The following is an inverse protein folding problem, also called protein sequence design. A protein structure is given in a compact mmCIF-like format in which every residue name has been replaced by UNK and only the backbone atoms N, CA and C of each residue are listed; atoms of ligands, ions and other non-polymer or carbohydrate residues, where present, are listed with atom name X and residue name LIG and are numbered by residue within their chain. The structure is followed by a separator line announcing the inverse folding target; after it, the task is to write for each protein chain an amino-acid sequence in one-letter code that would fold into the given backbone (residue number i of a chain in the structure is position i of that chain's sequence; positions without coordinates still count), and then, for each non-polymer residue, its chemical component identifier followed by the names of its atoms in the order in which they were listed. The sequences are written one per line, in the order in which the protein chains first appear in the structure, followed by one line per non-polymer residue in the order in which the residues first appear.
data_IF_243476969977
#
_entry.id   IF_243476969977
#
_cell.length_a   1.000
_cell.length_b   1.000
_cell.length_c   1.000
_cell.angle_alpha   90.00
_cell.angle_beta   90.00
_cell.angle_gamma   90.00
#
_symmetry.space_group_name_H-M   'P 1'
#
loop_
_entity.id
_entity.type
_entity.pdbx_description
1 polymer ?
#
# COMPACT_ATOMS: atom_id res chain seq x y z
N UNK A 1 22.95 6.51 2.95
CA UNK A 1 22.21 5.30 3.84
C UNK A 1 22.27 5.54 5.14
N UNK A 2 21.01 5.20 5.67
CA UNK A 2 20.35 5.71 7.24
C UNK A 2 21.07 4.78 8.01
N UNK A 3 21.19 5.42 9.59
CA UNK A 3 21.56 4.26 10.46
C UNK A 3 20.35 2.99 10.44
N UNK A 4 19.01 3.29 10.18
CA UNK A 4 18.46 1.87 10.37
C UNK A 4 18.75 1.04 8.65
N UNK A 5 18.76 1.74 7.56
CA UNK A 5 19.25 0.86 6.28
C UNK A 5 20.47 -0.16 6.38
N UNK A 6 21.49 0.34 7.15
CA UNK A 6 22.22 -0.62 7.54
C UNK A 6 22.62 -1.39 8.57
N UNK A 7 21.30 -1.22 9.51
CA UNK A 7 20.87 -2.34 10.81
C UNK A 7 19.91 -3.22 10.14
N UNK A 8 19.53 -2.78 8.86
CA UNK A 8 18.08 -3.68 8.25
C UNK A 8 19.07 -4.90 7.29
N UNK A 9 20.29 -4.67 6.84
CA UNK A 9 21.36 -4.91 6.07
C UNK A 9 22.54 -5.96 6.37
N UNK A 10 22.91 -5.63 7.48
CA UNK A 10 23.93 -6.50 8.79
C UNK A 10 22.61 -7.51 9.43
N UNK A 11 21.50 -7.50 9.91
CA UNK A 11 20.79 -7.98 10.14
C UNK A 11 19.70 -9.07 9.69
N UNK A 12 20.00 -8.87 8.58
CA UNK A 12 19.22 -9.63 6.99
C UNK A 12 20.56 -10.36 6.81
N UNK A 13 21.68 -10.27 6.69
CA UNK A 13 22.88 -10.89 6.24
C UNK A 13 23.25 -11.77 7.48
N UNK A 14 22.50 -11.61 8.79
CA UNK A 14 22.89 -12.49 9.63
C UNK A 14 21.97 -13.40 10.17
N UNK A 15 20.54 -13.21 10.00
CA UNK A 15 19.71 -14.01 9.59
C UNK A 15 19.21 -15.05 8.66
N UNK A 16 20.06 -14.50 7.29
CA UNK A 16 20.16 -15.30 5.84
C UNK A 16 21.14 -16.78 6.00
N UNK A 17 22.48 -16.31 7.35
CA UNK A 17 23.20 -17.11 7.64
C UNK A 17 23.68 -18.11 8.72
N UNK A 18 22.01 -17.90 9.45
CA UNK A 18 21.88 -18.27 10.91
C UNK A 18 20.77 -19.53 10.96
N UNK A 19 19.50 -18.62 9.61
CA UNK A 19 18.05 -19.56 9.88
C UNK A 19 18.21 -20.62 8.52
N UNK A 20 18.57 -21.77 7.85
CA UNK A 20 17.45 -22.38 7.40
C UNK A 20 16.26 -22.19 6.68
N UNK A 21 15.93 -21.49 5.44
CA UNK A 21 15.08 -21.09 4.97
C UNK A 21 14.13 -22.29 5.04
N UNK A 22 13.51 -21.95 6.06
CA UNK A 22 12.21 -23.08 6.09
C UNK A 22 10.83 -22.56 4.95
N UNK A 23 10.21 -23.46 4.10
CA UNK A 23 9.19 -23.11 3.52
C UNK A 23 8.49 -22.02 4.22
N UNK A 24 7.65 -21.13 3.57
CA UNK A 24 6.34 -20.44 4.34
C UNK A 24 5.70 -21.44 4.82
N UNK A 25 5.12 -21.01 6.17
CA UNK A 25 3.54 -21.70 6.63
C UNK A 25 2.25 -21.08 5.62
N UNK A 26 1.54 -22.41 6.08
CA UNK A 26 -0.26 -21.75 5.77
C UNK A 26 -0.53 -20.67 5.66
N UNK A 27 -0.58 -19.74 6.72
CA UNK A 27 -0.88 -18.18 7.11
C UNK A 27 -0.11 -17.81 6.56
N UNK A 28 1.50 -17.75 6.23
CA UNK A 28 2.04 -16.56 5.32
C UNK A 28 2.13 -16.98 4.07
N UNK A 29 1.64 -17.79 3.57
CA UNK A 29 1.05 -18.12 2.20
C UNK A 29 0.06 -17.78 1.94
N UNK A 30 -1.05 -17.62 2.76
CA UNK A 30 -1.93 -17.55 2.61
C UNK A 30 -2.47 -15.58 2.15
N UNK A 31 -1.70 -15.37 3.47
CA UNK A 31 -1.45 -13.77 4.25
C UNK A 31 -0.81 -13.01 2.69
N UNK A 32 0.61 -13.60 2.10
CA UNK A 32 1.39 -13.07 1.15
C UNK A 32 -0.16 -13.29 -0.42
N UNK A 33 -0.43 -14.73 -0.75
CA UNK A 33 -1.50 -15.03 -1.45
C UNK A 33 -2.69 -13.78 -1.56
N UNK A 34 -3.34 -13.66 -0.52
CA UNK A 34 -3.99 -12.63 -0.22
C UNK A 34 -4.22 -10.99 -0.77
N UNK A 35 -3.07 -10.69 0.16
CA UNK A 35 -1.74 -9.14 -0.19
C UNK A 35 -1.39 -9.01 -1.93
N UNK A 36 -1.35 -10.02 -2.21
CA UNK A 36 -1.18 -10.08 -4.16
C UNK A 36 -2.48 -9.76 -4.98
N UNK A 37 -3.41 -10.55 -4.31
CA UNK A 37 -4.69 -10.45 -5.10
C UNK A 37 -5.28 -9.24 -4.80
N UNK A 38 -5.30 -8.81 -3.65
CA UNK A 38 -5.95 -7.25 -3.24
C UNK A 38 -4.98 -6.29 -4.09
N UNK A 39 -3.75 -6.17 -3.47
CA UNK A 39 -3.02 -5.35 -4.54
C UNK A 39 -2.90 -5.12 -5.56
N UNK A 40 -3.06 -5.85 -6.37
CA UNK A 40 -3.25 -5.82 -8.04
C UNK A 40 -4.78 -5.36 -8.32
N UNK A 41 -5.87 -5.38 -7.20
CA UNK A 41 -7.41 -4.58 -7.52
C UNK A 41 -6.88 -3.07 -6.76
N UNK A 42 -6.07 -3.06 -6.26
CA UNK A 42 -5.63 -1.86 -5.52
C UNK A 42 -5.06 -0.88 -6.67
N UNK A 43 -4.19 -1.43 -7.46
CA UNK A 43 -3.70 -0.54 -8.31
C UNK A 43 -4.62 -0.08 -9.77
N UNK A 44 -5.45 -0.83 -10.06
CA UNK A 44 -6.79 -0.70 -10.75
C UNK A 44 -7.61 0.14 -9.91
N UNK A 45 -7.96 0.41 -9.08
CA UNK A 45 -8.81 1.18 -8.75
C UNK A 45 -8.08 2.62 -8.19
N UNK A 46 -6.90 2.22 -8.04
CA UNK A 46 -5.49 4.19 -7.96
C UNK A 46 -5.36 4.35 -9.04
N UNK A 47 -5.30 3.85 -10.14
CA UNK A 47 -5.36 4.62 -11.88
C UNK A 47 -6.75 5.17 -11.75
N UNK A 48 -7.90 4.73 -11.90
CA UNK A 48 -9.28 5.13 -11.58
C UNK A 48 -9.31 7.13 -10.55
N UNK A 49 -9.05 6.58 -9.78
CA UNK A 49 -8.84 7.64 -8.55
C UNK A 49 -8.35 8.79 -9.44
N UNK A 50 -7.04 8.17 -9.79
CA UNK A 50 -5.81 9.09 -10.39
C UNK A 50 -6.52 9.95 -11.38
N UNK A 51 -7.24 9.75 -11.91
CA UNK A 51 -7.97 9.81 -13.38
C UNK A 51 -9.33 11.06 -12.90
N UNK A 52 -9.49 10.66 -11.65
CA UNK A 52 -10.34 11.62 -11.58
C UNK A 52 -9.87 13.03 -10.82
N UNK A 53 -8.86 12.52 -9.96
CA UNK A 53 -8.51 13.33 -9.18
C UNK A 53 -8.01 14.83 -10.36
N UNK A 54 -8.17 16.03 -10.25
CA UNK A 54 -7.87 17.36 -10.46
C UNK A 54 -6.48 18.37 -9.74
N UNK A 55 -6.43 17.81 -8.27
CA UNK A 55 -5.58 18.35 -7.64
C UNK A 55 -4.16 18.04 -8.05
N UNK A 56 -2.98 18.65 -8.48
CA UNK A 56 -1.82 17.95 -8.58
C UNK A 56 -0.94 17.33 -7.39
N UNK A 57 -0.87 17.76 -6.24
CA UNK A 57 -1.03 17.09 -5.05
C UNK A 57 -1.31 15.88 -5.08
N UNK A 58 -2.37 15.96 -5.03
CA UNK A 58 -3.23 14.75 -4.40
C UNK A 58 -2.81 13.91 -5.25
N UNK A 59 -3.22 13.49 -6.94
CA UNK A 59 -2.20 12.91 -8.34
C UNK A 59 -1.30 12.24 -7.93
N UNK A 60 -0.20 12.86 -7.72
CA UNK A 60 1.17 12.86 -6.81
C UNK A 60 1.35 11.81 -5.83
N UNK A 61 0.44 11.83 -4.61
CA UNK A 61 0.15 10.95 -3.73
C UNK A 61 -0.19 9.74 -4.13
N UNK A 62 -1.24 9.63 -4.92
CA UNK A 62 -1.93 8.74 -5.43
C UNK A 62 -1.12 7.76 -6.47
N UNK A 63 -0.12 8.47 -7.26
CA UNK A 63 1.00 7.79 -8.08
C UNK A 63 2.02 7.27 -6.65
N UNK A 64 2.15 7.85 -5.88
CA UNK A 64 3.48 7.39 -4.94
C UNK A 64 2.98 5.95 -4.26
N UNK A 65 1.34 5.97 -3.89
CA UNK A 65 0.69 4.98 -3.10
C UNK A 65 0.95 3.99 -4.51
N UNK A 66 0.63 3.59 -5.42
CA UNK A 66 0.79 3.23 -6.51
C UNK A 66 1.78 2.43 -6.91
N UNK A 67 2.83 3.31 -7.15
CA UNK A 67 4.14 2.98 -7.79
C UNK A 67 5.06 2.67 -6.42
N UNK A 68 4.99 3.08 -4.96
CA UNK A 68 6.14 2.73 -4.08
C UNK A 68 5.67 1.61 -3.12
N UNK A 69 4.42 1.61 -2.81
CA UNK A 69 3.60 1.43 -1.77
C UNK A 69 3.29 0.08 -2.33
N UNK A 70 2.20 0.18 -2.92
CA UNK A 70 1.35 -1.34 -3.97
C UNK A 70 2.00 -2.14 -4.54
N UNK A 71 3.05 -1.57 -5.50
CA UNK A 71 3.69 -2.45 -6.37
C UNK A 71 4.58 -3.06 -5.78
N UNK A 72 5.58 -2.55 -4.89
CA UNK A 72 6.47 -2.87 -3.66
C UNK A 72 5.92 -4.35 -2.95
N UNK A 73 4.86 -3.64 -2.71
CA UNK A 73 3.76 -5.00 -1.40
C UNK A 73 4.07 -6.40 -2.54
N UNK A 74 3.10 -5.96 -3.68
CA UNK A 74 3.03 -6.76 -4.62
C UNK A 74 4.02 -7.91 -4.87
N UNK A 75 5.19 -6.84 -5.59
CA UNK A 75 6.25 -7.61 -6.28
C UNK A 75 7.09 -8.82 -4.97
N UNK A 76 7.26 -7.78 -3.82
CA UNK A 76 8.22 -8.48 -2.53
C UNK A 76 7.40 -9.79 -2.31
N UNK A 77 6.05 -9.86 -2.19
CA UNK A 77 4.89 -11.04 -1.49
C UNK A 77 5.10 -12.01 -2.67
N UNK A 78 5.38 -11.60 -4.44
CA UNK A 78 5.71 -12.36 -5.24
C UNK A 78 6.76 -13.41 -5.20
N UNK A 79 7.74 -12.99 -4.71
CA UNK A 79 9.20 -13.30 -4.50
C UNK A 79 9.12 -13.74 -3.55
N UNK A 80 8.88 -13.73 -2.37
CA UNK A 80 8.34 -14.62 -1.17
C UNK A 80 7.98 -16.00 -1.32
N UNK A 81 6.78 -15.79 -2.21
CA UNK A 81 5.07 -16.57 -2.02
C UNK A 81 6.34 -18.02 -3.19
N UNK A 82 7.02 -17.55 -4.20
CA UNK A 82 7.63 -18.36 -5.61
C UNK A 82 9.15 -18.70 -4.63
N UNK A 83 9.79 -18.26 -4.41
CA UNK A 83 11.06 -19.11 -3.22
C UNK A 83 10.38 -20.15 -2.56
N UNK A 84 9.67 -19.89 -2.00
CA UNK A 84 8.86 -21.04 -0.84
C UNK A 84 8.01 -22.44 -1.78
N UNK A 85 7.88 -22.10 -3.04
CA UNK A 85 6.83 -22.50 -4.23
C UNK A 85 5.76 -22.85 -4.07
N UNK A 86 4.55 -21.65 -3.66
CA UNK A 86 3.89 -21.29 -3.71
C UNK A 86 3.36 -20.54 -4.77
N UNK A 87 2.04 -20.89 -5.14
CA UNK A 87 1.45 -20.42 -6.53
C UNK A 87 1.23 -19.26 -6.20
N UNK A 88 1.28 -17.74 -6.94
CA UNK A 88 0.97 -16.71 -7.34
C UNK A 88 -0.71 -16.66 -7.60
N UNK A 89 -1.54 -15.75 -6.95
CA UNK A 89 -2.64 -15.53 -7.56
C UNK A 89 -2.78 -14.91 -9.23
N UNK A 90 -3.53 -15.89 -9.96
CA UNK A 90 -3.88 -15.38 -11.13
C UNK A 90 -4.40 -14.42 -11.98
N UNK A 91 -5.41 -13.89 -10.81
CA UNK A 91 -6.17 -12.43 -10.78
C UNK A 91 -5.40 -11.33 -11.63
N UNK A 92 -6.29 -10.66 -12.74
CA UNK A 92 -5.89 -9.74 -13.35
C UNK A 92 -6.75 -8.75 -13.23
N UNK A 93 -6.36 -7.67 -13.44
CA UNK A 93 -7.37 -6.35 -13.90
C UNK A 93 -7.05 -5.63 -14.66
N UNK A 94 -7.72 -4.84 -15.93
CA UNK A 94 -7.53 -4.13 -16.65
C UNK A 94 -6.80 -2.68 -15.82
N UNK A 95 -5.71 -2.40 -16.80
CA UNK A 95 -4.81 -1.22 -16.93
C UNK A 95 -5.85 0.00 -17.30
N UNK A 96 -5.25 1.32 -16.60
CA UNK A 96 -5.72 2.46 -17.14
C UNK A 96 -3.98 3.43 -17.41
N UNK A 97 -4.45 3.94 -18.24
CA UNK A 97 -3.53 5.36 -18.43
C UNK A 97 -3.91 6.57 -17.75
N UNK A 98 -2.64 6.42 -17.17
CA UNK A 98 -2.84 7.79 -16.21
C UNK A 98 -2.74 9.45 -16.87
N UNK A 99 -3.64 10.02 -16.96
CA UNK A 99 -4.21 11.37 -17.65
C UNK A 99 -3.47 12.11 -16.77
N UNK A 100 -2.30 12.93 -16.79
CA UNK A 100 -1.92 14.11 -16.36
C UNK A 100 -2.77 15.42 -16.53
N UNK A 101 -3.35 15.85 -17.85
CA UNK A 101 -4.42 16.39 -17.62
C UNK A 101 -5.73 16.17 -17.32
N UNK A 102 -6.62 16.78 -16.63
CA UNK A 102 -8.36 16.39 -16.36
C UNK A 102 -9.08 15.74 -17.38
N UNK A 103 -9.33 14.57 -17.46
CA UNK A 103 -10.39 13.66 -18.28
C UNK A 103 -11.56 14.67 -18.58
N UNK A 104 -12.19 14.81 -19.74
CA UNK A 104 -13.84 14.93 -19.71
C UNK A 104 -14.68 13.74 -18.91
N UNK A 105 -15.12 14.19 -17.89
CA UNK A 105 -16.19 13.18 -17.45
C UNK A 105 -16.88 14.18 -16.89
N UNK A 106 -18.12 13.44 -17.13
CA UNK A 106 -19.56 13.75 -17.01
C UNK A 106 -19.73 14.51 -15.29
N UNK A 107 -20.36 15.29 -14.80
CA UNK A 107 -20.45 16.03 -13.57
C UNK A 107 -20.40 14.75 -13.22
N UNK A 108 -21.93 14.34 -13.35
CA UNK A 108 -22.77 13.73 -12.27
C UNK A 108 -21.86 12.23 -12.35
N UNK A 109 -21.19 11.90 -12.75
CA UNK A 109 -20.10 10.80 -12.52
C UNK A 109 -18.52 10.97 -11.60
N UNK A 110 -18.30 11.84 -11.69
CA UNK A 110 -16.97 12.59 -11.23
C UNK A 110 -16.72 13.02 -10.40
N UNK A 111 -16.13 12.07 -9.49
CA UNK A 111 -15.39 12.32 -8.06
C UNK A 111 -14.75 13.34 -7.85
N UNK A 112 -14.90 14.38 -6.71
CA UNK A 112 -14.33 15.28 -5.95
C UNK A 112 -13.09 15.62 -5.51
N UNK A 113 -12.11 16.12 -5.77
CA UNK A 113 -10.93 16.09 -5.00
C UNK A 113 -10.71 15.30 -3.72
N UNK A 114 -12.33 15.77 -2.71
CA UNK A 114 -12.08 15.51 -1.39
C UNK A 114 -12.39 14.44 -1.43
N UNK A 115 -13.78 13.32 -2.23
CA UNK A 115 -14.00 11.91 -2.42
C UNK A 115 -13.35 11.17 -3.05
N UNK A 116 -12.36 11.51 -3.86
CA UNK A 116 -11.29 10.75 -3.90
C UNK A 116 -9.85 10.69 -2.77
N UNK A 117 -9.82 11.88 -1.80
CA UNK A 117 -8.74 11.64 -1.42
C UNK A 117 -9.42 10.81 0.24
N UNK A 118 -10.66 10.70 0.61
CA UNK A 118 -11.21 10.10 1.50
C UNK A 118 -11.24 8.32 0.69
N UNK A 119 -11.67 8.56 -0.34
CA UNK A 119 -11.31 7.02 -0.92
C UNK A 119 -9.81 6.07 -0.68
N UNK A 120 -8.54 6.77 -1.47
CA UNK A 120 -7.33 6.33 -1.10
C UNK A 120 -6.85 6.48 0.11
N UNK A 121 -7.53 7.18 1.22
CA UNK A 121 -7.90 6.83 3.14
C UNK A 121 -7.68 5.96 3.12
N UNK A 122 -9.30 5.55 2.73
CA UNK A 122 -9.96 4.07 3.25
C UNK A 122 -9.11 2.96 3.20
N UNK A 123 -8.72 3.14 1.43
CA UNK A 123 -8.18 2.09 0.63
C UNK A 123 -6.74 1.58 1.65
N UNK A 124 -5.80 2.61 2.23
CA UNK A 124 -4.73 2.74 2.67
C UNK A 124 -4.98 2.04 4.28
N UNK A 125 -5.88 3.04 4.59
CA UNK A 125 -6.05 2.28 6.38
C UNK A 125 -6.28 0.54 6.28
N UNK A 126 -7.43 0.17 5.30
CA UNK A 126 -7.79 -1.04 5.30
C UNK A 126 -6.64 -1.87 4.91
N UNK A 127 -5.47 -1.62 3.75
CA UNK A 127 -4.43 -2.14 3.71
C UNK A 127 -3.40 -2.08 4.88
N UNK A 128 -3.17 -1.10 5.55
CA UNK A 128 -2.50 -1.13 6.67
C UNK A 128 -3.16 -2.20 8.13
N UNK A 129 -4.08 -2.37 8.00
CA UNK A 129 -4.76 -3.23 8.82
C UNK A 129 -4.74 -4.59 8.40
N UNK A 130 -4.71 -4.90 7.16
CA UNK A 130 -3.97 -6.21 6.70
C UNK A 130 -2.56 -6.78 6.63
N UNK A 131 -2.06 -6.14 6.67
CA UNK A 131 -0.62 -5.81 6.92
C UNK A 131 0.08 -6.09 8.44
N UNK A 132 -0.66 -5.35 9.20
CA UNK A 132 -0.70 -5.54 11.08
C UNK A 132 -1.42 -7.06 11.37
N UNK A 133 -2.42 -7.43 10.37
CA UNK A 133 -2.73 -8.68 10.94
C UNK A 133 -1.87 -10.03 10.50
N UNK A 134 -1.22 -9.69 9.39
CA UNK A 134 -0.08 -10.54 8.86
C UNK A 134 1.07 -10.37 9.32
N UNK A 135 1.80 -9.27 10.04
CA UNK A 135 2.68 -9.43 10.48
C UNK A 135 2.34 -10.73 12.12
N UNK A 136 1.49 -10.25 12.58
CA UNK A 136 1.30 -10.52 13.79
C UNK A 136 1.40 -12.23 13.31
N UNK A 137 1.02 -12.72 12.17
CA UNK A 137 0.65 -13.92 12.11
C UNK A 137 2.28 -14.61 11.66
N UNK A 138 3.19 -13.56 11.05
CA UNK A 138 4.07 -14.01 10.29
C UNK A 138 5.46 -14.88 11.47
N UNK A 139 5.81 -15.63 10.94
CA UNK A 139 6.93 -16.70 12.01
C UNK A 139 8.26 -16.20 11.31
N UNK A 140 8.11 -16.02 9.94
CA UNK A 140 9.49 -15.95 9.19
C UNK A 140 9.90 -14.37 9.39
N UNK A 141 11.13 -14.14 10.28
CA UNK A 141 11.64 -12.51 10.35
C UNK A 141 11.07 -11.88 8.93
N UNK A 142 11.49 -12.45 8.05
CA UNK A 142 11.99 -11.67 6.62
C UNK A 142 10.42 -11.30 6.22
N UNK A 143 9.46 -11.92 6.32
CA UNK A 143 8.30 -11.63 6.24
C UNK A 143 7.39 -11.32 7.03
N UNK A 144 7.87 -11.01 8.34
CA UNK A 144 7.86 -9.97 8.98
C UNK A 144 8.28 -8.28 8.78
N UNK A 145 9.79 -8.61 8.70
CA UNK A 145 9.93 -7.75 8.29
C UNK A 145 9.53 -6.79 7.06
N UNK A 146 9.37 -7.28 5.97
CA UNK A 146 8.50 -7.09 4.98
C UNK A 146 7.45 -6.15 5.09
N UNK A 147 6.56 -6.72 6.02
CA UNK A 147 5.05 -5.78 6.38
C UNK A 147 5.62 -4.74 7.29
N UNK A 148 6.21 -4.96 8.34
CA UNK A 148 6.74 -3.84 9.09
C UNK A 148 7.02 -2.86 8.33
N UNK A 149 8.49 -2.87 7.15
CA UNK A 149 8.31 -1.94 6.49
C UNK A 149 7.20 -1.02 5.70
N UNK A 150 7.37 -1.57 4.78
CA UNK A 150 5.94 -1.42 4.18
C UNK A 150 4.52 -0.75 4.89
N UNK A 151 4.08 -1.39 6.22
CA UNK A 151 3.37 -0.38 7.28
C UNK A 151 3.78 0.77 7.35
N UNK A 152 5.30 0.74 8.08
CA UNK A 152 5.84 2.49 8.19
C UNK A 152 5.77 3.13 7.14
N UNK A 153 6.29 2.93 5.94
CA UNK A 153 6.04 3.59 4.71
C UNK A 153 4.94 4.04 4.35
N UNK A 154 3.81 2.92 4.33
CA UNK A 154 1.92 3.46 4.66
C UNK A 154 1.67 4.40 5.52
N UNK A 155 2.17 4.37 6.44
CA UNK A 155 1.89 5.52 7.73
C UNK A 155 2.50 7.25 7.46
N UNK A 156 3.66 7.10 7.15
CA UNK A 156 4.04 8.35 6.26
C UNK A 156 3.60 8.52 5.21
N UNK A 157 2.96 8.29 4.51
CA UNK A 157 1.96 8.79 3.14
C UNK A 157 0.84 8.80 3.89
N UNK A 158 0.26 8.14 4.47
CA UNK A 158 -1.10 8.68 5.04
C UNK A 158 -0.92 9.99 5.88
N UNK A 159 0.26 10.48 6.57
CA UNK A 159 0.19 11.47 7.63
C UNK A 159 0.51 12.61 6.05
N UNK A 160 0.98 12.85 4.86
CA UNK A 160 1.03 13.57 3.91
C UNK A 160 -0.40 14.04 2.99
N UNK A 161 -1.50 12.76 3.01
CA UNK A 161 -2.27 12.45 3.25
C UNK A 161 -3.37 13.55 3.64
N UNK A 162 -3.04 13.05 5.00
CA UNK A 162 -4.09 14.27 5.99
C UNK A 162 -3.60 15.70 6.14
N UNK A 163 -2.06 15.88 5.90
CA UNK A 163 -2.08 17.09 5.72
C UNK A 163 -2.35 18.19 4.55
N UNK A 164 -2.26 17.13 3.33
CA UNK A 164 -3.09 17.70 2.18
C UNK A 164 -4.27 17.96 2.44
N UNK A 165 -5.73 16.85 2.85
CA UNK A 165 -6.85 17.10 3.01
C UNK A 165 -6.96 18.24 4.31
N UNK A 166 -6.49 18.13 5.28
CA UNK A 166 -6.39 19.77 5.90
C UNK A 166 -6.01 21.00 5.26
N UNK A 167 -5.34 21.13 4.65
CA UNK A 167 -4.75 22.29 3.57
C UNK A 167 -5.84 22.72 2.53
N UNK A 168 -6.52 21.54 2.14
CA UNK A 168 -7.39 21.68 1.39
C UNK A 168 -9.00 22.03 2.19
N UNK A 169 -9.24 21.11 3.08
CA UNK A 169 -10.30 21.73 4.30
C UNK A 169 -10.89 20.29 3.35
N UNK A 170 -10.70 19.14 2.69
CA UNK A 170 -11.40 18.35 2.70
C UNK A 170 -11.95 17.06 3.55
N UNK A 171 -11.84 17.73 4.85
CA UNK A 171 -12.04 16.75 6.25
C UNK A 171 -13.25 17.56 6.84
N UNK A 172 -14.16 16.48 7.20
CA UNK A 172 -15.77 16.99 8.11
C UNK A 172 -15.06 17.54 8.71
N UNK A 173 -15.76 18.84 9.32
CA UNK A 173 -15.73 19.63 10.52
C UNK A 173 -15.91 18.89 11.69
N UNK A 174 -15.62 18.74 12.45
CA UNK A 174 -15.60 17.80 13.66
C UNK A 174 -16.08 19.01 14.78
N UNK A 175 -16.98 18.64 16.06
CA UNK A 175 -17.24 19.71 16.79
C UNK A 175 -15.84 19.28 17.99
N UNK A 176 -15.54 20.38 18.42
CA UNK A 176 -14.17 20.38 19.40
C UNK A 176 -15.21 20.00 20.39
N UNK A 177 -14.09 19.35 21.45
CA UNK A 177 -14.59 18.83 22.59
C UNK A 177 -14.29 20.39 23.53
N UNK A 178 -15.18 21.12 24.33
CA UNK A 178 -15.11 22.53 24.59
C UNK A 178 -15.06 21.92 26.25
N UNK A 179 -13.81 22.21 26.93
CA UNK A 179 -14.14 22.30 28.20
C UNK A 179 -14.61 23.40 28.99
#
# INVERSE_FOLDING_TARGET
MSIFERFNEETREFFQNIMDKEPLNYLEASGLYGVIAQGRYNVSVLETLYNHAQNAELKHLIKQAQDSLTKSLINRSEDLLQESGGKIPSVTFPRRTLHKAPLEIHPDARLTDAEVAIAIGSIAKASQLAMLAALHQSYQVEVALMYRTLLNDGLDWDYRLLQLMLKNGWLPKLHKVVN
#
